data_IF_930694511835
#
_entry.id   IF_930694511835
#
_cell.length_a   1.000
_cell.length_b   1.000
_cell.length_c   1.000
_cell.angle_alpha   90.00
_cell.angle_beta   90.00
_cell.angle_gamma   90.00
#
_symmetry.space_group_name_H-M   'P 1'
#
loop_
_entity.id
_entity.type
_entity.pdbx_description
1 polymer ?
#
# COMPACT_ATOMS: atom_id res chain seq x y z
N UNK A 1 20.76 26.12 -9.23
CA UNK A 1 19.85 25.48 -8.23
C UNK A 1 21.03 24.81 -7.40
N UNK A 2 21.44 25.35 -6.38
CA UNK A 2 22.34 24.50 -5.41
C UNK A 2 21.55 23.34 -5.13
N UNK A 3 22.62 22.24 -5.36
CA UNK A 3 22.32 20.71 -4.86
C UNK A 3 22.04 21.09 -3.51
N UNK A 4 21.06 20.45 -2.89
CA UNK A 4 20.11 20.51 -1.65
C UNK A 4 20.99 19.18 -1.50
N UNK A 5 21.57 19.15 0.24
CA UNK A 5 22.37 18.12 0.75
C UNK A 5 21.29 16.70 0.58
N UNK A 6 22.04 15.01 0.36
CA UNK A 6 20.92 14.31 0.70
C UNK A 6 20.83 14.00 1.88
N UNK A 7 19.92 13.81 2.56
CA UNK A 7 19.15 13.91 4.03
C UNK A 7 19.17 12.41 4.09
N UNK A 8 19.75 12.18 5.60
CA UNK A 8 19.20 11.22 6.31
C UNK A 8 18.11 11.41 6.84
N UNK A 9 17.15 9.98 6.18
CA UNK A 9 15.80 9.60 6.81
C UNK A 9 15.85 8.25 7.75
N UNK A 10 15.36 8.12 9.08
CA UNK A 10 14.88 7.14 9.67
C UNK A 10 13.43 6.65 9.55
N UNK A 11 13.21 5.48 9.13
CA UNK A 11 12.01 4.93 8.36
C UNK A 11 11.85 4.06 9.91
N UNK A 12 11.01 4.32 10.47
CA UNK A 12 10.59 2.99 11.76
C UNK A 12 9.26 2.12 11.05
N UNK A 13 9.51 1.31 11.42
CA UNK A 13 8.11 0.10 11.03
C UNK A 13 7.99 -1.08 11.99
N UNK A 14 6.99 -0.77 12.38
CA UNK A 14 6.41 -2.08 13.49
C UNK A 14 5.79 -3.08 12.99
N UNK A 15 5.89 -3.92 12.22
CA UNK A 15 5.00 -5.05 11.32
C UNK A 15 3.52 -5.58 12.44
N UNK A 16 2.74 -4.87 11.90
CA UNK A 16 1.02 -5.23 12.39
C UNK A 16 0.55 -6.83 11.37
N UNK A 17 0.53 -5.98 10.60
CA UNK A 17 -0.43 -6.68 9.24
C UNK A 17 0.48 -7.00 8.77
N UNK A 18 1.03 -8.28 8.84
CA UNK A 18 2.12 -9.20 7.88
C UNK A 18 3.16 -8.65 6.65
N UNK A 19 2.04 -8.03 5.95
CA UNK A 19 2.88 -7.69 4.60
C UNK A 19 2.76 -6.48 4.33
N UNK A 20 1.69 -5.94 4.99
CA UNK A 20 1.33 -4.59 4.61
C UNK A 20 2.54 -3.54 5.03
N UNK A 21 2.76 -3.18 6.46
CA UNK A 21 3.30 -2.62 6.88
C UNK A 21 4.64 -2.18 6.77
N UNK A 22 5.27 -3.37 6.27
CA UNK A 22 6.44 -3.53 5.68
C UNK A 22 6.79 -2.99 4.06
N UNK A 23 5.59 -3.08 3.60
CA UNK A 23 5.64 -3.36 2.22
C UNK A 23 5.56 -1.82 1.63
N UNK A 24 4.60 -1.32 2.82
CA UNK A 24 4.65 0.12 2.36
C UNK A 24 6.11 1.21 2.58
N UNK A 25 6.46 0.40 4.05
CA UNK A 25 7.61 1.28 4.37
C UNK A 25 9.26 1.01 4.02
N UNK A 26 8.96 -0.21 3.05
CA UNK A 26 9.78 -0.64 1.87
C UNK A 26 10.15 0.13 1.16
N UNK A 27 8.48 -0.05 0.02
CA UNK A 27 8.50 1.24 -1.28
C UNK A 27 8.28 2.78 -1.06
N UNK A 28 8.51 2.93 0.50
CA UNK A 28 8.61 4.40 0.53
C UNK A 28 10.24 4.55 0.60
N UNK A 29 10.60 3.84 1.58
CA UNK A 29 12.55 3.57 1.63
C UNK A 29 13.08 3.77 -0.06
N UNK A 30 12.72 3.13 -0.81
CA UNK A 30 13.34 2.49 -1.98
C UNK A 30 12.72 3.49 -2.79
N UNK A 31 12.02 4.22 -2.24
CA UNK A 31 11.40 5.66 -3.40
C UNK A 31 11.80 6.82 -3.03
N UNK A 32 12.27 7.10 -1.79
CA UNK A 32 13.29 8.35 -1.23
C UNK A 32 14.87 8.44 -1.88
N UNK A 33 14.98 6.51 -1.88
CA UNK A 33 16.62 6.71 -1.65
C UNK A 33 16.91 6.89 -3.66
N UNK A 34 16.02 6.21 -4.51
CA UNK A 34 15.83 6.68 -5.52
C UNK A 34 15.82 7.77 -6.23
N UNK A 35 15.14 9.04 -5.19
CA UNK A 35 15.53 10.35 -5.68
C UNK A 35 16.71 11.16 -4.90
N UNK A 36 17.35 9.84 -4.53
CA UNK A 36 18.76 10.33 -3.77
C UNK A 36 18.98 11.15 -1.98
N UNK A 37 17.79 10.44 -1.32
CA UNK A 37 17.73 10.31 -0.16
C UNK A 37 18.61 9.02 0.27
N UNK A 38 19.43 9.35 1.77
CA UNK A 38 19.90 7.90 2.46
C UNK A 38 19.04 7.43 3.46
N UNK A 39 18.48 6.69 3.33
CA UNK A 39 17.39 5.97 4.09
C UNK A 39 17.71 4.90 5.19
N UNK A 40 17.77 5.10 6.57
CA UNK A 40 17.87 3.95 7.25
C UNK A 40 16.60 3.36 7.23
N UNK A 41 16.25 1.86 7.41
CA UNK A 41 14.75 1.36 7.92
C UNK A 41 14.71 0.49 8.68
N UNK A 42 14.11 0.56 9.76
CA UNK A 42 13.82 0.05 10.87
C UNK A 42 13.21 -0.62 11.46
N UNK A 43 13.21 -2.11 11.61
CA UNK A 43 11.83 -3.32 11.66
C UNK A 43 12.32 -4.16 12.48
N UNK A 44 10.89 -4.48 13.06
CA UNK A 44 10.91 -5.74 14.04
C UNK A 44 10.84 -6.81 13.12
N UNK A 45 10.07 -6.83 12.08
CA UNK A 45 10.41 -8.32 11.53
C UNK A 45 10.45 -7.92 9.94
N UNK A 46 11.85 -8.18 9.29
CA UNK A 46 12.09 -7.94 8.07
C UNK A 46 12.36 -9.38 7.02
N UNK A 47 11.26 -10.64 7.31
CA UNK A 47 11.12 -11.97 7.18
C UNK A 47 11.00 -11.39 5.69
N UNK A 48 9.58 -10.70 5.64
CA UNK A 48 8.99 -10.26 4.08
C UNK A 48 9.92 -9.99 2.85
N UNK A 49 10.66 -9.26 3.58
CA UNK A 49 11.85 -8.97 2.69
C UNK A 49 12.92 -9.57 1.87
N UNK A 50 12.93 -10.72 2.35
CA UNK A 50 13.96 -11.88 1.71
C UNK A 50 12.72 -12.19 0.06
N UNK A 51 11.60 -11.84 0.27
CA UNK A 51 11.10 -12.82 -0.76
C UNK A 51 10.53 -11.31 -1.69
N UNK A 52 10.48 -10.21 -0.84
CA UNK A 52 9.60 -8.98 -1.48
C UNK A 52 10.62 -8.06 -2.45
N UNK A 53 11.72 -7.84 -1.63
CA UNK A 53 12.66 -7.12 -1.78
C UNK A 53 14.32 -7.61 -1.81
N UNK A 54 14.54 -9.26 -2.79
CA UNK A 54 15.46 -9.95 -2.20
C UNK A 54 16.83 -9.33 -3.13
N UNK A 55 17.31 -8.40 -3.68
CA UNK A 55 17.94 -7.59 -4.16
C UNK A 55 18.11 -6.16 -3.80
N UNK A 56 17.49 -6.34 -2.37
CA UNK A 56 17.68 -4.75 -1.92
C UNK A 56 17.40 -3.78 -2.58
N UNK A 57 17.99 -1.82 -1.93
CA UNK A 57 17.73 -0.78 -2.88
C UNK A 57 19.00 0.12 -2.53
N UNK A 58 19.54 0.45 -3.64
CA UNK A 58 20.88 1.30 -3.16
C UNK A 58 20.22 2.29 -2.33
N UNK A 59 21.06 2.91 -1.48
CA UNK A 59 20.78 3.98 -0.14
C UNK A 59 19.71 3.71 0.38
N UNK A 60 19.33 2.40 0.63
CA UNK A 60 18.54 2.06 1.63
C UNK A 60 19.35 1.23 2.66
N UNK A 61 19.52 1.31 3.78
CA UNK A 61 19.94 0.12 4.91
C UNK A 61 18.99 -0.19 6.04
N UNK A 62 18.99 -1.79 6.08
CA UNK A 62 17.82 -2.38 7.03
C UNK A 62 18.89 -2.64 8.15
N UNK A 63 18.13 -2.13 9.21
CA UNK A 63 18.08 -2.60 10.68
C UNK A 63 16.84 -3.12 11.33
N UNK A 64 17.39 -4.05 12.61
CA UNK A 64 16.66 -4.61 13.21
C UNK A 64 16.07 -3.42 14.09
N UNK A 65 14.78 -3.71 15.39
CA UNK A 65 14.73 -2.81 16.24
C UNK A 65 15.53 -2.87 17.06
N UNK A 66 15.99 -3.65 17.64
CA UNK A 66 16.86 -3.72 18.91
C UNK A 66 17.87 -3.00 18.75
N UNK A 67 18.59 -2.77 17.47
CA UNK A 67 19.78 -1.97 17.65
C UNK A 67 18.97 -0.31 17.22
N UNK A 68 18.37 -0.02 17.47
CA UNK A 68 17.96 1.33 17.41
C UNK A 68 17.80 1.77 19.05
N UNK A 69 17.41 0.61 20.35
CA UNK A 69 17.86 1.12 21.28
C UNK A 69 19.53 1.43 21.68
N UNK A 70 20.34 1.12 20.64
CA UNK A 70 21.66 1.97 20.90
C UNK A 70 21.71 3.29 20.78
N UNK A 71 21.81 4.17 22.03
CA UNK A 71 21.86 5.66 22.17
C UNK A 71 23.10 6.00 21.27
N UNK A 72 24.20 5.25 20.99
CA UNK A 72 25.63 6.66 20.62
C UNK A 72 25.30 6.11 18.87
N UNK A 73 24.26 5.77 18.00
CA UNK A 73 24.09 6.03 16.98
C UNK A 73 23.41 7.39 16.58
N UNK A 74 23.56 8.26 15.51
CA UNK A 74 23.20 9.27 15.27
C UNK A 74 21.69 9.43 14.70
N UNK A 75 20.91 10.55 15.00
CA UNK A 75 19.78 10.34 14.46
C UNK A 75 19.87 10.71 13.03
N UNK A 76 19.00 10.62 12.24
CA UNK A 76 18.71 10.93 10.82
C UNK A 76 17.84 12.55 10.95
N UNK A 77 18.40 13.58 10.22
CA UNK A 77 17.40 14.69 9.64
C UNK A 77 16.03 15.03 9.34
N UNK A 78 15.90 13.57 9.45
CA UNK A 78 14.38 13.14 9.39
C UNK A 78 14.08 11.69 10.01
N UNK A 79 12.74 11.92 10.63
CA UNK A 79 12.34 10.68 11.49
C UNK A 79 10.42 10.52 10.87
N UNK A 80 10.57 9.08 10.38
CA UNK A 80 9.34 9.11 10.00
C UNK A 80 9.04 7.78 11.24
N UNK A 81 7.89 7.91 12.00
CA UNK A 81 7.46 7.17 12.73
C UNK A 81 5.62 6.48 11.82
N UNK A 82 6.24 5.36 11.06
CA UNK A 82 5.16 4.91 9.96
C UNK A 82 4.12 4.11 11.54
N UNK A 83 3.05 4.64 10.90
CA UNK A 83 1.62 4.22 11.18
C UNK A 83 1.54 4.00 13.13
N UNK A 84 2.21 5.25 13.41
CA UNK A 84 2.36 5.04 14.97
C UNK A 84 2.50 4.15 15.88
N UNK A 85 3.63 3.73 15.10
CA UNK A 85 4.73 2.49 15.89
C UNK A 85 5.03 2.79 17.30
N UNK A 86 5.16 3.71 17.65
CA UNK A 86 5.84 4.60 18.99
C UNK A 86 7.46 4.06 19.36
N UNK A 87 7.82 5.24 18.96
CA UNK A 87 9.50 4.96 18.89
C UNK A 87 10.19 4.35 19.65
N UNK A 88 11.28 3.51 20.15
CA UNK A 88 11.91 3.16 21.45
C UNK A 88 12.06 4.28 22.34
N UNK A 89 12.50 4.03 23.36
CA UNK A 89 13.05 5.36 24.17
C UNK A 89 13.92 6.12 24.32
N UNK A 90 15.43 5.03 23.58
CA UNK A 90 16.33 5.46 23.05
C UNK A 90 16.45 6.44 21.82
N UNK A 91 15.54 6.26 20.95
CA UNK A 91 15.43 7.24 19.83
C UNK A 91 14.77 8.57 20.13
N UNK A 92 13.71 8.71 21.06
CA UNK A 92 13.44 10.03 21.69
C UNK A 92 14.08 10.62 22.23
N UNK A 93 15.18 10.03 23.42
CA UNK A 93 16.17 10.57 23.82
C UNK A 93 17.28 11.34 22.71
N UNK A 94 17.95 10.32 21.61
CA UNK A 94 18.80 10.74 20.59
C UNK A 94 17.98 12.13 19.30
N UNK A 95 16.74 12.10 19.37
CA UNK A 95 16.04 12.95 18.80
C UNK A 95 15.82 14.59 19.65
N UNK A 96 15.51 13.94 20.97
CA UNK A 96 15.93 15.43 21.96
C UNK A 96 17.18 16.29 21.98
N UNK A 97 18.18 15.39 22.07
CA UNK A 97 19.70 15.53 22.44
C UNK A 97 19.85 16.03 21.10
N UNK A 98 19.43 15.93 19.99
CA UNK A 98 20.01 16.44 18.37
C UNK A 98 20.77 17.82 18.20
N UNK A 99 21.94 18.07 17.89
CA UNK A 99 22.48 19.65 18.06
C UNK A 99 21.39 20.23 16.99
N UNK A 100 20.82 19.98 15.96
CA UNK A 100 19.66 20.01 14.83
C UNK A 100 18.55 18.92 15.11
N UNK A 101 17.80 19.53 15.54
CA UNK A 101 16.69 18.80 15.84
C UNK A 101 15.77 18.20 14.37
N UNK A 102 15.50 17.07 14.45
CA UNK A 102 15.33 16.45 12.85
C UNK A 102 13.80 16.37 12.65
N UNK A 103 13.00 16.72 11.35
CA UNK A 103 11.38 16.68 11.16
C UNK A 103 11.21 15.69 11.18
N UNK A 104 10.48 15.19 12.52
CA UNK A 104 9.47 13.78 13.20
C UNK A 104 8.03 14.07 12.44
N UNK A 105 8.27 12.96 11.72
CA UNK A 105 6.90 12.99 10.92
C UNK A 105 6.00 11.44 11.51
N UNK A 106 4.60 11.13 11.74
CA UNK A 106 4.26 10.64 12.24
C UNK A 106 3.30 9.93 10.80
N UNK A 107 3.99 8.93 10.17
CA UNK A 107 2.96 8.29 8.61
C UNK A 107 2.19 8.11 9.39
N UNK A 108 0.41 8.45 8.89
CA UNK A 108 -0.24 7.59 9.17
C UNK A 108 -1.30 6.25 8.02
N UNK A 109 -1.66 5.36 8.08
CA UNK A 109 -2.41 4.62 7.67
C UNK A 109 -3.48 5.49 6.35
N UNK A 110 -3.23 4.90 4.94
CA UNK A 110 -3.72 5.42 4.31
C UNK A 110 -5.75 5.31 4.97
N UNK A 111 -6.40 6.44 4.14
CA UNK A 111 -8.14 6.78 4.12
C UNK A 111 -8.31 7.85 3.29
N UNK A 112 -9.34 7.17 2.89
CA UNK A 112 -10.66 8.43 2.54
C UNK A 112 -11.71 9.17 3.11
N UNK A 113 -11.48 8.63 4.35
CA UNK A 113 -12.15 9.53 4.88
C UNK A 113 -11.47 11.10 5.47
N UNK A 114 -13.18 11.86 5.40
CA UNK A 114 -13.10 13.81 5.89
C UNK A 114 -12.14 13.59 6.78
N UNK A 115 -11.32 13.44 7.85
CA UNK A 115 -10.78 13.28 8.79
C UNK A 115 -9.40 13.90 8.73
N UNK A 116 -8.38 13.17 7.23
CA UNK A 116 -7.53 12.86 6.93
C UNK A 116 -6.96 14.15 6.45
N UNK A 117 -8.21 14.79 5.76
CA UNK A 117 -7.87 16.03 5.22
C UNK A 117 -7.27 17.25 6.46
N UNK A 118 -8.25 17.10 7.41
CA UNK A 118 -8.18 18.37 8.61
C UNK A 118 -6.74 17.66 9.26
N UNK A 119 -6.81 16.82 9.15
CA UNK A 119 -5.24 16.23 10.16
C UNK A 119 -4.05 15.80 9.58
N UNK A 120 -3.86 16.06 7.86
CA UNK A 120 -3.20 16.45 7.61
C UNK A 120 -1.93 17.41 7.93
N UNK A 121 -0.38 17.43 8.11
CA UNK A 121 0.12 18.26 8.74
C UNK A 121 0.01 19.09 9.77
N UNK A 122 -0.74 18.74 10.71
CA UNK A 122 -1.23 18.56 12.01
C UNK A 122 -0.04 18.49 12.97
N UNK A 123 0.34 19.62 14.05
CA UNK A 123 1.66 19.61 14.92
C UNK A 123 1.05 18.45 15.88
N UNK A 124 1.57 17.90 16.47
CA UNK A 124 1.38 16.60 17.89
C UNK A 124 2.89 17.34 18.82
N UNK A 125 2.12 18.04 19.67
CA UNK A 125 3.39 18.08 20.91
C UNK A 125 3.24 17.21 21.84
N UNK A 126 4.77 16.63 21.87
CA UNK A 126 4.89 15.94 22.86
C UNK A 126 5.00 16.46 24.76
N UNK A 127 4.09 15.93 25.26
CA UNK A 127 3.77 16.52 26.51
C UNK A 127 4.07 15.68 27.95
N UNK A 128 4.95 14.20 27.66
CA UNK A 128 5.56 13.32 28.22
C UNK A 128 6.85 12.77 27.67
N UNK A 129 7.67 12.19 28.63
CA UNK A 129 8.87 11.59 28.03
C UNK A 129 10.25 12.07 27.91
N UNK A 130 10.83 11.54 26.89
CA UNK A 130 12.26 12.27 27.02
C UNK A 130 12.41 13.25 25.63
N UNK A 131 11.38 13.46 24.99
CA UNK A 131 11.14 14.17 23.77
C UNK A 131 10.11 15.24 24.50
N UNK A 132 9.75 15.91 25.44
CA UNK A 132 8.71 16.75 25.89
C UNK A 132 8.89 18.25 25.10
N UNK A 133 7.95 18.67 24.83
CA UNK A 133 8.15 20.30 24.21
C UNK A 133 8.57 19.51 22.46
N UNK A 134 9.11 18.90 22.38
CA UNK A 134 9.07 18.57 20.44
C UNK A 134 7.81 18.73 20.10
N UNK A 135 7.50 18.73 18.54
CA UNK A 135 6.50 18.55 18.51
C UNK A 135 6.51 17.01 16.90
N UNK A 136 5.80 16.50 16.97
CA UNK A 136 5.75 15.66 15.62
C UNK A 136 4.43 16.07 14.66
N UNK A 137 4.76 15.92 13.21
CA UNK A 137 3.73 16.19 12.43
C UNK A 137 2.96 15.14 11.68
N UNK A 138 1.78 15.02 11.76
CA UNK A 138 0.75 14.03 11.12
C UNK A 138 1.03 14.24 9.74
N UNK A 139 1.13 12.68 9.00
CA UNK A 139 1.12 12.93 7.77
C UNK A 139 0.05 11.73 7.25
N UNK A 140 -0.96 12.11 6.81
CA UNK A 140 -1.86 10.75 6.29
C UNK A 140 -1.47 11.27 4.49
N UNK A 141 -1.29 10.27 4.37
CA UNK A 141 -1.22 9.56 2.90
C UNK A 141 -3.04 9.36 2.66
N UNK A 142 -3.59 9.53 1.16
CA UNK A 142 -5.01 10.01 0.67
C UNK A 142 -5.14 10.42 -0.60
N UNK A 143 -6.11 10.61 -1.11
CA UNK A 143 -6.35 10.53 -2.25
C UNK A 143 -7.04 11.48 -2.62
N UNK A 144 -6.75 12.92 -2.20
CA UNK A 144 -6.79 14.61 -2.71
C UNK A 144 -6.27 15.09 -2.69
N UNK A 145 -5.69 16.29 -3.07
CA UNK A 145 -4.43 17.35 -3.45
C UNK A 145 -4.09 18.06 -1.96
N UNK A 146 -5.62 17.88 -0.23
CA UNK A 146 -5.23 18.18 0.90
C UNK A 146 -4.62 16.77 1.84
N UNK A 147 -4.15 15.92 1.32
CA UNK A 147 -3.78 14.87 1.88
C UNK A 147 -2.14 14.66 0.99
N UNK A 148 -1.80 13.33 1.81
CA UNK A 148 -0.43 13.52 1.23
C UNK A 148 -0.10 12.79 -0.06
N UNK A 149 -0.84 12.36 -0.47
CA UNK A 149 -0.80 11.77 -1.72
C UNK A 149 -0.98 10.17 -1.53
N UNK A 150 -0.17 9.42 -2.82
CA UNK A 150 -0.02 7.89 -2.94
C UNK A 150 1.47 7.60 -3.28
N UNK A 151 1.76 6.45 -2.65
CA UNK A 151 2.89 5.97 -3.43
C UNK A 151 3.21 5.71 -4.52
N UNK A 152 4.04 6.17 -5.91
CA UNK A 152 3.87 6.17 -7.16
C UNK A 152 5.28 6.46 -7.45
N UNK A 153 6.33 5.40 -7.38
CA UNK A 153 7.51 5.10 -7.79
C UNK A 153 8.13 5.92 -8.76
N UNK A 154 9.32 6.49 -9.23
CA UNK A 154 9.39 7.55 -10.49
C UNK A 154 9.46 6.54 -11.56
N UNK A 155 9.07 6.55 -12.97
CA UNK A 155 9.00 5.60 -14.05
C UNK A 155 7.95 4.26 -13.44
N UNK A 156 6.79 4.17 -12.48
CA UNK A 156 6.21 3.15 -12.50
C UNK A 156 5.29 3.06 -13.70
N UNK A 157 4.56 4.25 -14.24
CA UNK A 157 3.35 4.41 -15.25
C UNK A 157 4.44 3.90 -16.61
N UNK A 158 5.66 4.56 -17.13
CA UNK A 158 6.46 4.17 -18.12
C UNK A 158 6.47 2.36 -18.29
N UNK A 159 6.85 1.63 -16.93
CA UNK A 159 7.03 0.35 -16.89
C UNK A 159 6.29 -0.34 -17.04
N UNK A 160 4.54 0.07 -16.56
CA UNK A 160 3.81 -0.67 -17.18
C UNK A 160 2.58 -0.25 -18.51
N UNK A 161 3.35 1.17 -18.97
CA UNK A 161 3.06 1.06 -20.28
C UNK A 161 4.07 -0.22 -21.37
N UNK A 162 5.29 0.04 -20.82
CA UNK A 162 6.24 -1.14 -21.53
C UNK A 162 5.89 -2.77 -21.20
N UNK A 163 4.85 -2.84 -20.41
CA UNK A 163 4.77 -4.08 -19.86
C UNK A 163 4.32 -5.05 -20.93
N UNK A 164 5.07 -6.39 -21.38
CA UNK A 164 4.68 -7.60 -22.00
C UNK A 164 3.70 -8.28 -21.13
N UNK A 165 2.36 -8.21 -21.53
CA UNK A 165 1.27 -9.38 -20.65
C UNK A 165 1.79 -11.15 -21.09
N UNK A 166 2.11 -11.31 -22.21
CA UNK A 166 2.53 -12.22 -22.94
C UNK A 166 4.03 -12.64 -22.06
N UNK A 167 4.71 -12.37 -22.25
CA UNK A 167 5.97 -12.40 -21.93
C UNK A 167 6.19 -13.05 -20.51
N UNK A 168 5.74 -12.28 -19.93
CA UNK A 168 4.98 -12.06 -18.10
C UNK A 168 4.50 -13.60 -17.67
N UNK A 169 3.39 -13.61 -18.21
CA UNK A 169 2.87 -14.97 -18.43
C UNK A 169 3.50 -15.99 -18.68
N UNK A 170 4.22 -15.74 -19.59
CA UNK A 170 4.70 -17.42 -20.12
C UNK A 170 6.04 -17.57 -18.69
N UNK A 171 6.88 -16.55 -18.31
CA UNK A 171 7.55 -16.76 -17.30
C UNK A 171 6.78 -17.20 -16.01
N UNK A 172 5.87 -16.99 -15.96
CA UNK A 172 5.16 -17.53 -14.56
C UNK A 172 4.54 -19.07 -14.64
N UNK A 173 4.56 -19.41 -16.02
CA UNK A 173 3.64 -20.81 -16.66
C UNK A 173 2.48 -20.74 -16.48
N UNK A 174 1.76 -19.42 -16.69
CA UNK A 174 0.25 -19.38 -16.62
C UNK A 174 0.14 -19.45 -18.00
N UNK A 175 -0.97 -20.41 -18.52
CA UNK A 175 -1.25 -20.57 -19.94
C UNK A 175 -3.31 -20.40 -19.32
N UNK A 176 -3.41 -19.26 -19.94
CA UNK A 176 -5.13 -19.15 -20.29
C UNK A 176 -5.98 -19.71 -21.43
N UNK A 177 -6.46 -20.25 -20.91
CA UNK A 177 -7.85 -20.90 -22.00
C UNK A 177 -8.35 -19.99 -22.57
N UNK A 178 -8.76 -20.08 -24.06
CA UNK A 178 -9.48 -18.98 -24.58
C UNK A 178 -10.92 -18.99 -23.86
N UNK A 179 -11.37 -17.37 -23.79
CA UNK A 179 -12.35 -17.12 -23.17
C UNK A 179 -12.34 -17.00 -21.66
N UNK A 180 -11.03 -17.14 -21.31
CA UNK A 180 -10.92 -17.26 -19.81
C UNK A 180 -10.40 -15.69 -19.34
N UNK A 181 -11.29 -14.99 -18.60
CA UNK A 181 -10.32 -13.73 -17.92
C UNK A 181 -9.58 -14.31 -16.56
N UNK A 182 -8.29 -13.42 -16.49
CA UNK A 182 -7.58 -13.87 -15.71
C UNK A 182 -7.60 -12.75 -14.12
N UNK A 183 -7.70 -13.06 -13.09
CA UNK A 183 -8.00 -12.49 -11.95
C UNK A 183 -6.87 -13.14 -10.80
N UNK A 184 -6.29 -12.14 -10.06
CA UNK A 184 -5.29 -12.11 -8.62
C UNK A 184 -6.52 -12.67 -7.60
N UNK A 185 -5.90 -13.44 -6.81
CA UNK A 185 -6.72 -13.68 -6.08
C UNK A 185 -5.52 -12.97 -4.84
N UNK A 186 -5.38 -11.82 -3.87
CA UNK A 186 -4.62 -11.68 -2.46
C UNK A 186 -5.48 -11.27 -2.15
N UNK A 187 -5.79 -12.11 -1.00
CA UNK A 187 -7.03 -11.48 0.52
C UNK A 187 -6.55 -12.27 1.69
N UNK A 188 -7.17 -12.14 2.63
CA UNK A 188 -7.21 -12.14 3.83
C UNK A 188 -8.06 -13.81 4.10
N UNK A 189 -9.32 -13.85 3.74
CA UNK A 189 -10.38 -15.03 3.43
C UNK A 189 -10.94 -14.83 2.44
N UNK A 190 -11.28 -16.08 1.53
CA UNK A 190 -12.44 -15.61 1.09
C UNK A 190 -13.92 -15.89 1.61
N UNK A 191 -14.52 -15.19 1.47
CA UNK A 191 -15.83 -14.86 2.50
C UNK A 191 -17.06 -16.26 2.32
N UNK A 192 -17.14 -16.36 0.60
CA UNK A 192 -18.16 -17.09 0.18
C UNK A 192 -17.46 -17.92 -1.41
N UNK A 193 -18.42 -18.72 -1.61
CA UNK A 193 -18.24 -19.12 -3.20
C UNK A 193 -19.20 -17.59 -4.11
N UNK A 194 -19.95 -17.69 -3.81
CA UNK A 194 -21.22 -16.92 -4.18
C UNK A 194 -20.51 -15.30 -4.09
N UNK A 195 -19.73 -14.78 -3.12
CA UNK A 195 -19.05 -13.31 -3.18
C UNK A 195 -18.03 -13.14 -4.20
N UNK A 196 -17.32 -14.37 -4.48
CA UNK A 196 -16.03 -14.53 -5.57
C UNK A 196 -16.78 -14.63 -6.85
N UNK A 197 -17.64 -15.65 -7.16
CA UNK A 197 -18.76 -15.60 -8.14
C UNK A 197 -19.15 -14.45 -8.93
N UNK A 198 -19.99 -13.91 -7.93
CA UNK A 198 -20.47 -12.55 -7.86
C UNK A 198 -19.61 -11.63 -8.52
N UNK A 199 -18.46 -11.00 -7.84
CA UNK A 199 -17.33 -10.62 -8.65
C UNK A 199 -16.95 -11.33 -10.09
N UNK A 200 -16.62 -12.43 -10.01
CA UNK A 200 -15.90 -12.60 -11.57
C UNK A 200 -17.11 -12.41 -12.50
N UNK A 201 -17.99 -12.88 -12.44
CA UNK A 201 -19.68 -12.98 -13.45
C UNK A 201 -19.32 -14.69 -13.84
N UNK A 202 -20.06 -14.40 -15.37
CA UNK A 202 -20.29 -15.83 -15.46
C UNK A 202 -19.53 -16.10 -16.77
N UNK A 203 -18.48 -15.72 -17.00
CA UNK A 203 -17.21 -15.58 -17.82
C UNK A 203 -16.29 -16.91 -17.27
N UNK A 204 -15.82 -18.20 -17.72
CA UNK A 204 -14.41 -19.00 -17.04
C UNK A 204 -13.43 -17.81 -16.62
N UNK A 205 -13.19 -18.65 -15.90
CA UNK A 205 -11.93 -17.90 -14.91
C UNK A 205 -10.53 -18.52 -14.31
N UNK A 206 -9.81 -17.64 -14.47
CA UNK A 206 -7.93 -18.20 -13.95
C UNK A 206 -8.08 -17.29 -12.84
N UNK A 207 -7.90 -18.05 -11.72
CA UNK A 207 -7.29 -17.44 -10.26
C UNK A 207 -6.04 -17.28 -10.45
N UNK A 208 -4.96 -16.26 -9.98
CA UNK A 208 -4.20 -16.20 -9.63
C UNK A 208 -3.70 -16.02 -8.85
N UNK A 209 -3.35 -17.04 -7.79
CA UNK A 209 -3.02 -16.85 -6.34
C UNK A 209 -1.12 -16.86 -5.55
N UNK A 210 -1.17 -15.61 -5.39
CA UNK A 210 0.58 -15.89 -5.18
C UNK A 210 0.36 -15.88 -3.61
N UNK A 211 1.54 -16.36 -3.30
CA UNK A 211 2.16 -17.08 -1.80
C UNK A 211 1.27 -17.95 -0.88
N UNK A 212 0.93 -17.96 0.18
CA UNK A 212 -0.62 -18.36 0.82
C UNK A 212 -1.17 -18.49 -0.03
N UNK A 213 -2.13 -19.35 -0.24
CA UNK A 213 -3.60 -19.27 -0.48
C UNK A 213 -4.17 -19.30 0.53
N UNK A 214 -5.28 -18.64 0.59
CA UNK A 214 -6.22 -18.75 1.74
C UNK A 214 -7.18 -20.11 1.43
N UNK A 215 -8.29 -20.55 2.61
CA UNK A 215 -8.81 -21.74 2.24
C UNK A 215 -10.07 -20.80 1.36
N UNK A 216 -10.19 -21.49 -0.04
CA UNK A 216 -11.16 -21.80 -1.15
C UNK A 216 -12.37 -22.89 -0.85
N UNK A 217 -13.33 -21.84 -1.18
CA UNK A 217 -14.62 -23.04 -1.32
C UNK A 217 -14.51 -23.76 -1.81
N UNK A 218 -15.59 -25.02 -2.55
CA UNK A 218 -15.96 -25.65 -3.73
C UNK A 218 -16.24 -24.29 -4.82
N UNK A 219 -15.70 -24.40 -5.47
CA UNK A 219 -15.84 -23.50 -7.14
C UNK A 219 -16.13 -24.52 -8.47
N UNK A 220 -16.91 -24.12 -9.15
CA UNK A 220 -17.63 -24.26 -10.25
C UNK A 220 -16.24 -25.23 -11.23
N UNK A 221 -16.34 -26.09 -11.94
CA UNK A 221 -15.30 -25.82 -13.03
C UNK A 221 -14.69 -25.19 -14.48
N UNK A 222 -15.63 -24.32 -14.62
CA UNK A 222 -15.08 -22.99 -14.93
C UNK A 222 -14.37 -22.14 -14.47
N UNK A 223 -13.99 -22.10 -13.23
CA UNK A 223 -12.83 -21.47 -12.48
C UNK A 223 -11.82 -21.94 -11.98
N UNK A 224 -10.83 -21.84 -12.56
CA UNK A 224 -9.24 -22.51 -12.05
C UNK A 224 -8.76 -21.88 -11.02
N UNK A 225 -8.20 -22.40 -10.52
CA UNK A 225 -6.90 -22.02 -9.66
C UNK A 225 -5.13 -22.40 -9.94
N UNK A 226 -4.43 -21.71 -10.12
CA UNK A 226 -3.31 -21.74 -9.98
C UNK A 226 -2.46 -20.89 -9.15
N UNK A 227 -1.91 -21.68 -8.01
CA UNK A 227 -0.92 -20.90 -7.52
C UNK A 227 0.25 -20.74 -7.77
N UNK A 228 0.91 -18.77 -7.48
CA UNK A 228 2.31 -18.41 -7.80
C UNK A 228 3.06 -18.46 -6.60
N UNK A 229 4.10 -18.68 -7.00
CA UNK A 229 5.35 -17.95 -5.89
C UNK A 229 4.55 -17.10 -4.98
N UNK A 230 5.77 -16.87 -3.94
CA UNK A 230 5.83 -15.34 -3.13
C UNK A 230 6.49 -14.58 -4.54
N UNK A 231 6.15 -13.37 -4.79
CA UNK A 231 6.31 -12.48 -5.96
C UNK A 231 6.94 -11.52 -5.10
N UNK A 232 7.86 -10.90 -6.38
CA UNK A 232 8.86 -9.62 -5.76
C UNK A 232 7.63 -8.61 -5.79
N UNK A 233 8.01 -7.32 -5.10
CA UNK A 233 7.05 -6.36 -5.40
C UNK A 233 6.64 -6.10 -6.88
N UNK A 234 7.99 -5.89 -7.75
CA UNK A 234 7.82 -5.49 -9.03
C UNK A 234 7.04 -6.34 -9.68
N UNK A 235 7.18 -7.64 -9.30
CA UNK A 235 6.15 -8.63 -9.79
C UNK A 235 4.81 -8.69 -9.28
N UNK A 236 4.48 -8.25 -8.57
CA UNK A 236 3.18 -8.35 -7.90
C UNK A 236 2.31 -7.23 -8.17
N UNK A 237 3.19 -5.89 -9.00
CA UNK A 237 2.95 -4.88 -9.38
C UNK A 237 2.46 -5.78 -11.07
N UNK A 238 2.80 -6.68 -11.71
CA UNK A 238 3.05 -6.93 -12.85
C UNK A 238 1.83 -8.12 -12.83
N UNK A 239 1.80 -8.99 -11.70
CA UNK A 239 0.46 -9.79 -11.61
C UNK A 239 -0.70 -8.30 -12.13
N UNK A 240 -0.93 -8.05 -10.59
CA UNK A 240 -2.21 -6.85 -11.26
C UNK A 240 -1.85 -6.22 -12.89
N UNK A 241 -1.18 -5.60 -13.58
CA UNK A 241 -1.42 -5.67 -14.35
C UNK A 241 -2.05 -6.67 -15.88
N UNK A 242 -1.28 -8.05 -15.49
CA UNK A 242 -1.32 -8.82 -16.03
C UNK A 242 -3.04 -9.07 -15.99
N UNK A 243 -3.78 -9.07 -15.00
CA UNK A 243 -5.12 -9.68 -14.63
C UNK A 243 -6.04 -9.02 -15.11
N UNK A 244 -7.26 -9.37 -15.44
CA UNK A 244 -8.73 -8.35 -15.84
C UNK A 244 -9.35 -7.96 -14.31
N UNK A 245 -9.10 -8.80 -13.24
CA UNK A 245 -9.65 -8.39 -12.16
C UNK A 245 -8.70 -8.64 -11.52
N UNK A 246 -8.49 -7.87 -10.02
CA UNK A 246 -8.07 -7.96 -8.47
C UNK A 246 -8.86 -8.18 -7.47
N UNK A 247 -9.13 -9.07 -6.89
CA UNK A 247 -9.00 -9.30 -5.68
C UNK A 247 -7.61 -8.20 -4.86
N UNK A 248 -7.59 -7.75 -3.75
CA UNK A 248 -6.88 -6.88 -3.26
C UNK A 248 -6.88 -6.93 -1.39
N UNK A 249 -5.86 -7.07 -0.87
CA UNK A 249 -6.08 -6.55 0.51
C UNK A 249 -5.24 -5.53 1.12
N UNK A 250 -5.50 -5.07 2.62
CA UNK A 250 -4.99 -4.08 2.89
C UNK A 250 -4.41 -2.73 2.10
N UNK A 251 -3.36 -1.81 2.88
CA UNK A 251 -3.57 -0.65 2.29
C UNK A 251 -2.25 -0.89 0.55
N UNK A 252 -1.58 -1.11 0.93
CA UNK A 252 0.00 -1.61 -0.05
C UNK A 252 -0.76 -2.08 -1.71
N UNK A 253 -1.71 -3.19 -1.71
CA UNK A 253 -1.80 -3.98 -2.72
C UNK A 253 -3.22 -3.04 -3.17
N UNK A 254 -3.90 -2.54 -2.37
CA UNK A 254 -4.88 -1.21 -2.70
C UNK A 254 -4.25 -0.34 -4.10
N UNK A 255 -3.42 0.29 -3.31
CA UNK A 255 -2.65 1.17 -3.92
C UNK A 255 -1.78 0.85 -5.26
N UNK A 256 -1.78 -0.18 -5.43
CA UNK A 256 -1.36 -0.98 -6.53
C UNK A 256 -2.47 -1.32 -7.35
N UNK A 257 -3.13 -1.87 -7.26
CA UNK A 257 -4.52 -2.26 -7.95
C UNK A 257 -5.01 -0.84 -8.72
N UNK A 258 -5.13 0.27 -8.07
CA UNK A 258 -5.20 1.62 -8.47
C UNK A 258 -4.34 2.04 -9.79
N UNK A 259 -3.02 2.09 -9.29
CA UNK A 259 -1.99 2.47 -10.52
C UNK A 259 -1.97 1.17 -11.39
N UNK A 260 -2.64 -0.34 -11.39
CA UNK A 260 -2.95 -0.96 -12.54
C UNK A 260 -4.15 -0.27 -13.21
N UNK A 261 -4.86 0.23 -12.95
CA UNK A 261 -6.37 0.89 -13.21
C UNK A 261 -7.31 -0.38 -13.70
N UNK A 262 -7.29 -1.50 -13.53
CA UNK A 262 -8.13 -2.55 -13.61
C UNK A 262 -9.39 -2.54 -13.26
N UNK A 263 -10.55 -3.43 -13.05
CA UNK A 263 -11.15 -3.51 -12.27
C UNK A 263 -10.62 -4.59 -11.00
N UNK A 264 -11.35 -3.89 -9.61
CA UNK A 264 -10.62 -4.48 -8.28
C UNK A 264 -11.74 -4.57 -7.20
N UNK A 265 -11.27 -5.37 -6.37
CA UNK A 265 -12.19 -5.65 -5.04
C UNK A 265 -11.22 -5.67 -4.36
N UNK A 266 -11.29 -4.54 -3.31
CA UNK A 266 -10.38 -4.45 -2.13
C UNK A 266 -11.40 -4.89 -1.02
N UNK A 267 -10.03 -6.22 -0.07
CA UNK A 267 -11.24 -6.53 1.27
C UNK A 267 -10.19 -5.87 2.21
N UNK A 268 -10.71 -4.60 2.91
CA UNK A 268 -10.30 -4.04 4.18
C UNK A 268 -10.00 -5.33 5.24
N UNK A 269 -8.96 -4.79 6.22
CA UNK A 269 -8.20 -5.51 7.41
C UNK A 269 -9.57 -5.42 7.83
N UNK A 270 -10.14 -6.60 8.44
CA UNK A 270 -11.04 -6.71 9.56
C UNK A 270 -10.56 -6.26 11.17
N UNK A 271 -11.37 -5.28 11.45
CA UNK A 271 -11.29 -4.60 12.91
C UNK A 271 -12.70 -5.03 14.01
N UNK A 272 -12.21 -5.63 14.70
CA UNK A 272 -13.42 -6.01 16.05
C UNK A 272 -14.58 -5.03 16.50
N UNK A 273 -14.07 -3.75 15.78
CA UNK A 273 -15.10 -2.46 16.59
C UNK A 273 -15.73 -2.20 14.79
N UNK A 274 -16.01 -2.14 14.18
CA UNK A 274 -16.60 -1.75 13.10
C UNK A 274 -15.69 -0.81 11.92
N UNK A 275 -14.84 -0.42 12.81
CA UNK A 275 -14.25 1.14 11.96
C UNK A 275 -14.04 0.77 10.42
N UNK A 276 -13.43 -0.49 10.16
CA UNK A 276 -13.42 -0.72 8.95
C UNK A 276 -14.63 -0.57 7.72
N UNK A 277 -15.85 -0.31 8.26
CA UNK A 277 -16.97 -0.45 7.63
C UNK A 277 -16.85 0.97 7.20
N UNK A 278 -16.87 2.12 7.58
CA UNK A 278 -17.03 3.27 7.67
C UNK A 278 -15.53 3.68 6.37
N UNK A 279 -14.64 3.17 7.07
CA UNK A 279 -12.94 3.07 5.95
C UNK A 279 -13.41 2.90 4.56
N UNK A 280 -14.84 2.03 4.34
CA UNK A 280 -14.55 1.23 2.79
C UNK A 280 -15.97 2.14 2.51
N UNK A 281 -16.56 2.32 2.96
CA UNK A 281 -17.38 3.24 2.37
C UNK A 281 -16.93 4.50 2.01
N UNK A 282 -16.50 5.09 2.71
CA UNK A 282 -15.64 6.33 2.90
C UNK A 282 -14.57 6.48 1.27
N UNK A 283 -14.33 4.66 0.94
CA UNK A 283 -13.78 4.93 -0.23
C UNK A 283 -14.24 4.70 -1.36
N UNK A 284 -15.22 4.03 -1.07
CA UNK A 284 -16.48 3.59 -2.14
C UNK A 284 -17.09 5.22 -2.81
N UNK A 285 -17.42 5.76 -2.01
CA UNK A 285 -17.96 7.04 -1.78
C UNK A 285 -17.25 7.95 -2.68
N UNK A 286 -15.85 8.32 -2.50
CA UNK A 286 -14.79 8.89 -3.22
C UNK A 286 -14.30 8.49 -4.60
N UNK A 287 -14.52 6.98 -4.64
CA UNK A 287 -14.15 6.20 -6.10
C UNK A 287 -15.50 6.37 -6.91
N UNK A 288 -16.71 7.07 -6.14
CA UNK A 288 -17.92 7.31 -6.81
C UNK A 288 -18.62 6.07 -7.57
N UNK A 289 -18.09 5.11 -6.82
CA UNK A 289 -18.78 3.43 -6.90
C UNK A 289 -20.10 3.26 -7.34
N UNK A 290 -20.17 2.62 -8.47
CA UNK A 290 -21.83 2.36 -8.75
C UNK A 290 -22.51 1.75 -7.74
N UNK A 291 -23.72 1.22 -8.18
CA UNK A 291 -24.89 0.12 -7.07
C UNK A 291 -24.37 -0.97 -6.84
N UNK A 292 -23.93 -1.18 -8.18
CA UNK A 292 -23.50 -2.39 -8.51
C UNK A 292 -21.93 -3.18 -7.73
N UNK A 293 -20.69 -2.02 -8.29
CA UNK A 293 -20.22 -1.74 -7.93
C UNK A 293 -19.80 -2.07 -6.11
N UNK A 294 -20.49 -1.49 -5.67
CA UNK A 294 -20.82 -1.14 -3.71
C UNK A 294 -21.19 -2.49 -3.32
N UNK A 295 -22.82 -3.24 -4.27
CA UNK A 295 -23.04 -4.59 -3.58
C UNK A 295 -21.94 -5.60 -3.91
N UNK A 296 -20.89 -5.89 -4.65
CA UNK A 296 -20.07 -6.80 -5.23
C UNK A 296 -18.91 -6.62 -3.72
N UNK A 297 -18.37 -4.89 -3.49
CA UNK A 297 -17.34 -5.04 -2.33
C UNK A 297 -17.85 -5.31 -0.83
N UNK A 298 -19.30 -4.59 -0.79
CA UNK A 298 -19.97 -5.46 0.25
C UNK A 298 -20.09 -6.57 0.51
N UNK A 299 -20.76 -7.60 -0.22
CA UNK A 299 -20.66 -8.84 -0.15
C UNK A 299 -19.33 -9.55 -0.01
N UNK A 300 -18.17 -8.93 -0.52
CA UNK A 300 -16.44 -9.60 -0.41
C UNK A 300 -16.22 -9.04 1.15
N UNK A 301 -16.55 -8.07 1.32
CA UNK A 301 -15.94 -7.95 3.05
C UNK A 301 -17.31 -8.26 3.55
N UNK A 302 -18.11 -9.15 3.91
CA UNK A 302 -19.50 -9.95 4.35
C UNK A 302 -20.06 -8.76 5.02
N UNK A 303 -20.68 -7.42 4.62
CA UNK A 303 -21.01 -6.78 4.78
C UNK A 303 -22.47 -6.57 4.66
N UNK A 304 -22.66 -7.60 3.92
CA UNK A 304 -24.06 -7.73 3.04
C UNK A 304 -24.26 -9.01 2.38
N UNK A 305 -25.21 -9.37 1.71
CA UNK A 305 -25.75 -11.30 1.02
C UNK A 305 -24.79 -10.54 -0.34
N UNK A 306 -24.19 -11.59 -0.52
CA UNK A 306 -23.21 -11.69 -2.02
C UNK A 306 -24.52 -11.56 -3.21
N UNK A 307 -23.95 -10.65 -3.80
CA UNK A 307 -24.79 -9.83 -5.71
C UNK A 307 -24.73 -11.29 -6.40
N UNK A 308 -25.67 -12.33 -6.61
CA UNK A 308 -25.60 -12.44 -7.86
C UNK A 308 -25.47 -12.31 -9.60
N UNK A 309 -25.43 -11.03 -9.35
CA UNK A 309 -24.99 -10.28 -10.83
C UNK A 309 -23.37 -9.35 -10.31
N UNK A 310 -23.03 -9.47 -11.02
CA UNK A 310 -21.75 -8.97 -11.08
C UNK A 310 -21.70 -7.87 -11.89
N UNK A 311 -21.01 -6.66 -11.41
CA UNK A 311 -20.38 -5.16 -12.33
C UNK A 311 -20.72 -5.38 -13.83
N UNK A 312 -20.98 -4.48 -14.03
CA UNK A 312 -20.83 -4.09 -15.55
C UNK A 312 -18.83 -4.15 -15.72
N UNK A 313 -18.88 -5.03 -16.23
CA UNK A 313 -17.20 -4.54 -16.96
C UNK A 313 -16.81 -3.83 -17.50
N UNK A 314 -17.53 -3.28 -18.09
CA UNK A 314 -17.15 -2.22 -19.03
C UNK A 314 -16.79 -1.01 -18.49
N UNK A 315 -17.81 -0.75 -18.09
CA UNK A 315 -18.11 0.58 -17.25
C UNK A 315 -17.24 0.22 -15.22
N UNK A 316 -16.80 -0.40 -14.81
CA UNK A 316 -16.19 -0.30 -14.22
C UNK A 316 -14.77 0.09 -14.59
N UNK A 317 -14.05 -1.02 -16.19
CA UNK A 317 -12.76 -0.66 -16.19
C UNK A 317 -13.15 0.65 -16.59
N UNK A 318 -13.75 1.42 -17.23
CA UNK A 318 -13.59 2.81 -17.74
C UNK A 318 -13.28 3.70 -15.79
N UNK A 319 -13.89 3.40 -14.77
CA UNK A 319 -13.88 4.29 -13.92
C UNK A 319 -12.76 3.78 -13.02
N UNK A 320 -12.34 2.76 -12.91
CA UNK A 320 -10.79 2.52 -12.75
C UNK A 320 -9.99 3.17 -13.51
N UNK A 321 -9.92 3.74 -14.69
CA UNK A 321 -8.88 4.20 -15.75
C UNK A 321 -9.28 5.56 -15.57
N UNK A 322 -10.58 6.37 -15.08
CA UNK A 322 -10.32 7.76 -15.11
C UNK A 322 -10.15 8.20 -13.39
N UNK A 323 -10.21 7.23 -12.82
CA UNK A 323 -10.09 7.01 -11.38
C UNK A 323 -8.15 7.48 -11.38
N UNK A 324 -7.31 6.73 -11.91
CA UNK A 324 -6.49 6.28 -11.80
C UNK A 324 -5.70 7.81 -12.45
N UNK A 325 -6.01 8.38 -13.43
CA UNK A 325 -6.11 9.66 -13.98
C UNK A 325 -5.98 10.93 -13.26
N UNK A 326 -7.22 11.10 -12.53
CA UNK A 326 -7.18 11.71 -11.26
C UNK A 326 -6.29 11.83 -10.33
N UNK A 327 -6.02 10.48 -10.03
CA UNK A 327 -4.58 10.39 -9.36
C UNK A 327 -3.06 10.76 -9.62
N UNK A 328 -3.16 10.45 -11.17
CA UNK A 328 -2.18 10.66 -11.54
C UNK A 328 -1.68 12.28 -11.33
N UNK A 329 -2.73 13.10 -11.69
CA UNK A 329 -2.60 14.64 -11.11
C UNK A 329 -1.95 15.01 -10.14
N UNK A 330 -1.74 14.26 -9.20
CA UNK A 330 -1.40 14.37 -7.77
C UNK A 330 -0.04 14.17 -7.38
N UNK A 331 0.59 14.80 -6.52
CA UNK A 331 1.70 14.77 -6.37
C UNK A 331 1.84 13.51 -5.57
N UNK A 332 2.78 12.27 -6.16
CA UNK A 332 3.00 11.24 -4.95
C UNK A 332 3.26 11.19 -3.62
N UNK A 333 3.64 10.59 -2.41
CA UNK A 333 3.57 11.05 -0.85
C UNK A 333 4.97 10.88 -0.60
N UNK A 334 6.27 9.98 -1.95
CA UNK A 334 7.75 10.94 -1.39
C UNK A 334 7.78 11.93 -1.79
N UNK A 335 7.11 12.47 -3.13
CA UNK A 335 7.42 14.05 -3.62
C UNK A 335 6.57 14.91 -2.54
N UNK A 336 5.24 14.30 -1.97
CA UNK A 336 4.79 15.20 -0.67
C UNK A 336 5.82 15.59 0.52
N UNK A 337 6.52 14.25 1.15
CA UNK A 337 7.14 13.88 1.89
C UNK A 337 8.33 15.14 1.74
N UNK A 338 9.14 15.02 0.82
CA UNK A 338 10.73 15.95 0.37
C UNK A 338 10.33 17.54 0.38
N UNK A 339 8.59 17.74 -0.15
CA UNK A 339 8.43 18.81 -0.28
C UNK A 339 8.24 19.82 1.19
N UNK A 340 7.16 18.94 2.17
CA UNK A 340 7.25 19.49 3.43
C UNK A 340 8.46 19.65 4.35
N UNK A 341 9.24 18.34 4.07
CA UNK A 341 10.58 18.41 4.80
C UNK A 341 11.50 19.72 4.69
N UNK A 342 11.60 20.05 2.91
CA UNK A 342 11.74 21.15 2.61
C UNK A 342 12.04 22.31 3.20
N UNK A 343 10.25 22.36 3.50
CA UNK A 343 9.66 23.69 3.98
C UNK A 343 9.83 23.65 5.27
N UNK A 344 10.27 23.11 6.06
CA UNK A 344 10.01 22.72 7.57
C UNK A 344 11.65 22.63 7.80
N UNK A 345 13.03 22.23 7.41
CA UNK A 345 14.03 22.35 7.80
C UNK A 345 14.58 24.35 6.90
#
# INVERSE_FOLDING_TARGET
>A
MACMPHLQWDVFCRVVDNFGDIGVCWRLAADLAARGERVQLWVDDARALVWMAPGGAAGVELHAWPEAEDETRPIGDVVIEAFGCELPPAVLVRIAEAPRQPVWINLEYLSAEGYVERSHRLRSPQMHGPARGMSKWFFYPGFTAATGGLLREPGLMAQHEAFDRAAWLAAQHVVPRPGEQLASLFCYRVPSAEALLGCLGQQPALLLVPGTAPPLPELPASVRVQPLPYLTQPDFDRLLWACDLNFVRGEDSLVRALWAGKPFVWQIYPQDDGVHDAKLQAFLERFAASADIRAAWHGWNDLQAPSAVGPDRASWQAQCLNWRQDLLNQTDLAGQLLSFVSESL
#
